data_IF_177593004485
#
_entry.id   IF_177593004485
#
_cell.length_a   1.000
_cell.length_b   1.000
_cell.length_c   1.000
_cell.angle_alpha   90.00
_cell.angle_beta   90.00
_cell.angle_gamma   90.00
#
_symmetry.space_group_name_H-M   'P 1'
#
loop_
_entity.id
_entity.type
_entity.pdbx_description
1 polymer ?
#
# COMPACT_ATOMS: atom_id res chain seq x y z
N UNK A 1 -16.64 -20.56 -3.71
CA UNK A 1 -15.61 -20.72 -2.22
C UNK A 1 -15.14 -19.41 -2.16
N UNK A 2 -14.98 -19.41 -0.90
CA UNK A 2 -13.94 -18.11 -0.38
C UNK A 2 -13.12 -19.00 0.34
N UNK A 3 -11.78 -17.82 1.11
CA UNK A 3 -10.75 -18.41 1.86
C UNK A 3 -10.04 -18.00 2.67
N UNK A 4 -10.36 -18.89 4.10
CA UNK A 4 -9.67 -18.08 5.18
C UNK A 4 -8.30 -17.70 4.88
N UNK A 5 -7.75 -17.32 6.00
CA UNK A 5 -6.64 -16.36 6.42
C UNK A 5 -5.32 -17.63 6.05
N UNK A 6 -5.79 -19.15 6.61
CA UNK A 6 -4.82 -20.03 6.81
C UNK A 6 -4.64 -21.10 5.84
N UNK A 7 -5.75 -20.79 4.82
CA UNK A 7 -5.10 -21.85 3.67
C UNK A 7 -3.91 -21.88 2.61
N UNK A 8 -4.24 -22.88 2.12
CA UNK A 8 -3.26 -23.29 0.62
C UNK A 8 -3.00 -22.17 0.18
N UNK A 9 -3.83 -21.05 -0.12
CA UNK A 9 -4.28 -19.62 -1.20
C UNK A 9 -3.14 -19.08 -0.55
N UNK A 10 -3.13 -19.29 0.51
CA UNK A 10 -1.46 -18.31 1.17
C UNK A 10 -0.18 -18.39 0.33
N UNK A 11 -0.12 -19.37 -0.54
CA UNK A 11 1.31 -20.09 -1.47
C UNK A 11 1.37 -19.12 -2.58
N UNK A 12 0.14 -18.47 -2.94
CA UNK A 12 0.55 -17.54 -4.15
C UNK A 12 0.61 -15.95 -3.79
N UNK A 13 0.50 -15.80 -2.33
CA UNK A 13 0.44 -14.60 -1.64
C UNK A 13 1.52 -14.22 -1.14
N UNK A 14 2.17 -13.27 -1.71
CA UNK A 14 3.51 -12.49 -1.64
C UNK A 14 3.48 -11.77 -0.26
N UNK A 15 2.58 -11.20 0.13
CA UNK A 15 2.56 -10.05 1.27
C UNK A 15 2.40 -11.20 2.77
N UNK A 16 1.96 -12.48 2.27
CA UNK A 16 1.97 -13.34 3.56
C UNK A 16 3.47 -13.27 3.97
N UNK A 17 4.48 -13.19 3.55
CA UNK A 17 5.53 -13.12 4.19
C UNK A 17 6.09 -12.17 4.97
N UNK A 18 5.04 -10.76 4.94
CA UNK A 18 5.58 -9.73 5.83
C UNK A 18 4.29 -10.11 7.23
N UNK A 19 3.68 -11.05 7.35
CA UNK A 19 2.84 -11.13 8.16
C UNK A 19 1.42 -10.22 7.86
N UNK A 20 1.14 -10.14 6.39
CA UNK A 20 -0.38 -9.60 5.73
C UNK A 20 -1.15 -11.03 5.56
N UNK A 21 -2.42 -10.38 6.15
CA UNK A 21 -3.54 -11.70 6.01
C UNK A 21 -4.26 -11.70 4.72
N UNK A 22 -4.65 -12.79 4.04
CA UNK A 22 -4.88 -12.79 3.28
C UNK A 22 -5.79 -12.05 2.49
N UNK A 23 -6.25 -11.15 1.30
CA UNK A 23 -6.99 -10.87 0.73
C UNK A 23 -7.12 -10.95 -0.96
N UNK A 24 -8.06 -10.85 -1.35
CA UNK A 24 -8.40 -11.28 -3.38
C UNK A 24 -7.14 -10.50 -4.14
N UNK A 25 -7.30 -9.09 -3.25
CA UNK A 25 -6.41 -8.33 -4.16
C UNK A 25 -4.81 -8.16 -4.04
N UNK A 26 -4.28 -8.80 -2.92
CA UNK A 26 -3.15 -9.36 -2.68
C UNK A 26 -2.49 -10.47 -2.97
N UNK A 27 -3.59 -11.22 -3.93
CA UNK A 27 -3.33 -12.78 -4.17
C UNK A 27 -3.41 -12.25 -5.36
N UNK A 28 -4.04 -11.28 -6.17
CA UNK A 28 -3.92 -10.80 -7.69
C UNK A 28 -2.87 -10.22 -8.17
N UNK A 29 -2.39 -9.49 -7.28
CA UNK A 29 -1.53 -8.79 -7.43
C UNK A 29 0.33 -9.44 -7.25
N UNK A 30 0.02 -10.94 -6.38
CA UNK A 30 0.86 -11.21 -6.42
C UNK A 30 0.91 -12.24 -7.68
N UNK A 31 -0.12 -12.84 -8.25
CA UNK A 31 -0.54 -13.19 -9.65
C UNK A 31 0.07 -12.48 -10.80
N UNK A 32 -0.07 -11.57 -10.60
CA UNK A 32 0.43 -10.21 -11.66
C UNK A 32 1.53 -10.23 -11.69
N UNK A 33 2.39 -10.26 -10.75
CA UNK A 33 4.01 -9.85 -10.49
C UNK A 33 5.10 -11.45 -11.01
N UNK A 34 4.06 -12.65 -10.83
CA UNK A 34 4.15 -14.19 -11.20
C UNK A 34 4.39 -13.96 -13.00
N UNK A 35 3.15 -13.69 -13.52
CA UNK A 35 2.97 -12.99 -15.24
C UNK A 35 4.18 -12.06 -15.27
N UNK A 36 4.48 -11.18 -14.56
CA UNK A 36 5.12 -9.86 -15.05
C UNK A 36 6.88 -11.02 -15.48
N UNK A 37 7.39 -11.48 -14.49
CA UNK A 37 8.47 -12.51 -14.37
C UNK A 37 8.32 -13.65 -15.55
N UNK A 38 7.71 -13.97 -15.56
CA UNK A 38 7.26 -15.44 -16.70
C UNK A 38 7.39 -14.82 -18.18
N UNK A 39 6.85 -13.69 -18.28
CA UNK A 39 6.57 -13.00 -19.81
C UNK A 39 7.55 -12.11 -20.04
N UNK A 40 7.67 -11.18 -18.67
CA UNK A 40 8.85 -10.38 -19.43
C UNK A 40 9.83 -10.04 -18.83
N UNK A 41 10.05 -10.77 -17.45
CA UNK A 41 11.26 -10.59 -17.05
C UNK A 41 11.93 -9.59 -16.20
N UNK A 42 10.84 -9.35 -15.38
CA UNK A 42 10.76 -7.88 -14.38
C UNK A 42 9.89 -8.01 -13.84
N UNK A 43 9.69 -7.15 -12.67
CA UNK A 43 9.36 -7.46 -11.17
C UNK A 43 9.12 -5.52 -11.18
N UNK A 44 7.99 -5.72 -10.15
CA UNK A 44 7.35 -4.13 -10.09
C UNK A 44 7.84 -3.99 -8.37
N UNK A 45 8.34 -2.93 -7.95
CA UNK A 45 9.07 -2.49 -7.03
C UNK A 45 7.93 -2.62 -5.75
N UNK A 46 6.33 -1.90 -5.94
CA UNK A 46 5.34 -1.79 -5.17
C UNK A 46 4.84 -3.18 -4.25
N UNK A 47 5.61 -4.26 -5.29
CA UNK A 47 5.14 -6.07 -4.82
C UNK A 47 6.01 -6.19 -3.37
N UNK A 48 6.08 -6.92 -2.43
CA UNK A 48 6.91 -6.76 -1.52
C UNK A 48 7.26 -8.54 -2.33
N UNK A 49 7.83 -8.71 -1.02
CA UNK A 49 8.48 -10.56 -0.72
C UNK A 49 10.20 -10.42 -1.67
N UNK A 50 10.32 -9.31 -2.20
CA UNK A 50 11.93 -9.56 -2.65
C UNK A 50 11.90 -10.65 -3.89
N UNK A 51 12.91 -10.77 -4.71
CA UNK A 51 12.76 -10.92 -6.16
C UNK A 51 12.93 -12.84 -5.80
N UNK A 52 13.48 -13.39 -4.34
CA UNK A 52 13.61 -14.98 -4.80
C UNK A 52 12.13 -15.60 -4.19
N UNK A 53 11.45 -14.70 -3.40
CA UNK A 53 10.00 -14.93 -3.13
C UNK A 53 9.49 -15.42 -4.20
N UNK A 54 9.46 -14.57 -5.43
CA UNK A 54 8.65 -14.31 -6.61
C UNK A 54 9.22 -15.42 -7.51
N UNK A 55 10.26 -15.62 -7.94
CA UNK A 55 10.85 -16.69 -8.02
C UNK A 55 10.42 -17.84 -7.92
N UNK A 56 10.41 -17.71 -6.63
CA UNK A 56 9.69 -19.60 -6.34
C UNK A 56 8.21 -19.64 -6.70
N UNK A 57 7.41 -18.47 -6.41
CA UNK A 57 6.09 -18.52 -6.94
C UNK A 57 6.05 -18.73 -8.79
N UNK A 58 6.94 -18.33 -9.00
CA UNK A 58 6.76 -18.71 -10.65
C UNK A 58 7.43 -19.45 -11.29
N UNK A 59 8.11 -20.77 -10.30
CA UNK A 59 8.40 -21.96 -10.62
C UNK A 59 10.19 -21.03 -11.46
N UNK A 60 10.32 -19.98 -11.12
CA UNK A 60 11.55 -19.94 -11.99
C UNK A 60 13.01 -20.45 -10.99
N UNK A 61 14.26 -20.53 -11.53
CA UNK A 61 15.44 -21.21 -10.69
C UNK A 61 16.02 -20.12 -9.96
N UNK A 62 16.36 -20.19 -8.70
CA UNK A 62 16.57 -19.11 -8.06
C UNK A 62 17.64 -18.36 -8.45
N UNK A 63 18.71 -19.56 -8.90
CA UNK A 63 20.27 -19.23 -9.63
C UNK A 63 20.07 -17.99 -11.19
N UNK A 64 18.70 -17.88 -11.65
CA UNK A 64 18.38 -17.44 -12.86
C UNK A 64 18.37 -15.89 -12.31
N UNK A 65 19.37 -15.48 -12.97
CA UNK A 65 19.93 -13.68 -12.52
C UNK A 65 18.76 -12.82 -13.38
N UNK A 66 18.42 -12.99 -14.84
CA UNK A 66 18.04 -12.13 -15.78
C UNK A 66 16.69 -12.18 -15.41
N UNK A 67 16.57 -11.03 -14.49
CA UNK A 67 15.80 -10.18 -13.64
C UNK A 67 16.15 -8.81 -13.22
N UNK A 68 15.21 -7.95 -13.75
CA UNK A 68 15.31 -6.44 -13.30
C UNK A 68 14.12 -5.74 -12.91
N UNK A 69 13.92 -4.42 -12.07
CA UNK A 69 12.71 -3.49 -12.07
C UNK A 69 12.25 -3.53 -13.60
N UNK A 70 11.07 -3.71 -14.03
CA UNK A 70 10.56 -2.77 -15.06
C UNK A 70 10.89 -1.86 -15.14
N UNK A 71 11.40 -1.45 -16.25
CA UNK A 71 11.94 0.21 -16.67
C UNK A 71 10.97 0.33 -18.29
N UNK A 72 11.39 0.94 -18.74
CA UNK A 72 11.16 1.48 -20.02
C UNK A 72 11.69 0.76 -20.91
N UNK A 73 12.07 -0.49 -20.98
CA UNK A 73 12.96 -1.36 -21.47
C UNK A 73 11.44 -2.50 -21.49
N UNK A 74 10.81 -2.68 -20.68
CA UNK A 74 10.08 -3.81 -21.03
C UNK A 74 8.37 -2.69 -21.21
N UNK A 75 8.36 -1.85 -21.51
CA UNK A 75 7.06 -0.84 -21.45
C UNK A 75 5.93 -1.80 -22.29
N UNK A 76 6.26 -2.40 -23.45
CA UNK A 76 5.46 -2.82 -24.29
C UNK A 76 4.39 -4.44 -23.86
N UNK A 77 5.39 -4.91 -23.09
CA UNK A 77 5.41 -6.03 -22.09
C UNK A 77 3.95 -5.76 -21.25
N UNK A 78 5.11 -4.79 -20.03
CA UNK A 78 4.17 -4.39 -19.14
C UNK A 78 2.60 -3.54 -19.30
N UNK A 79 2.81 -3.13 -20.67
CA UNK A 79 1.26 -2.62 -20.83
C UNK A 79 0.56 -3.98 -21.65
N UNK A 80 0.99 -4.72 -21.98
CA UNK A 80 0.08 -5.77 -22.21
C UNK A 80 -0.38 -6.60 -21.22
N UNK A 81 0.47 -6.99 -20.36
CA UNK A 81 0.40 -7.78 -19.34
C UNK A 81 -1.07 -6.99 -18.06
N UNK A 82 -0.33 -5.69 -18.26
CA UNK A 82 -1.25 -4.76 -17.37
C UNK A 82 -2.69 -4.98 -18.38
N UNK A 83 -3.06 -4.87 -19.30
CA UNK A 83 -4.34 -4.91 -20.07
C UNK A 83 -4.99 -6.18 -19.97
N UNK A 84 -3.99 -6.96 -19.58
CA UNK A 84 -4.47 -8.06 -19.41
C UNK A 84 -4.95 -8.82 -17.81
N UNK A 85 -4.28 -7.98 -17.38
CA UNK A 85 -4.52 -8.37 -15.79
C UNK A 85 -6.08 -6.79 -15.39
N UNK A 86 -5.89 -5.99 -16.13
CA UNK A 86 -7.18 -5.25 -15.77
C UNK A 86 -9.10 -5.76 -16.41
N UNK A 87 -8.38 -6.63 -17.47
CA UNK A 87 -9.68 -7.17 -17.95
C UNK A 87 -9.78 -8.87 -17.45
N UNK A 88 -9.03 -9.22 -16.15
CA UNK A 88 -9.41 -9.98 -15.74
C UNK A 88 -8.73 -11.51 -16.23
N UNK A 89 -7.95 -11.39 -17.65
CA UNK A 89 -7.34 -11.79 -18.44
C UNK A 89 -6.72 -12.84 -18.18
N UNK A 90 -5.72 -12.78 -17.13
CA UNK A 90 -4.46 -13.52 -16.58
C UNK A 90 -4.64 -14.97 -16.03
N UNK A 91 -5.92 -14.94 -15.85
CA UNK A 91 -6.63 -16.40 -15.08
C UNK A 91 -6.22 -16.10 -13.38
N UNK A 92 -6.43 -14.70 -13.01
CA UNK A 92 -5.81 -14.67 -11.63
C UNK A 92 -6.90 -14.57 -10.76
N UNK A 93 -8.05 -14.40 -11.42
CA UNK A 93 -9.68 -14.22 -10.70
C UNK A 93 -9.76 -15.58 -10.14
N UNK A 94 -9.51 -17.01 -11.21
CA UNK A 94 -10.01 -18.28 -10.58
C UNK A 94 -8.98 -18.51 -9.39
N UNK A 95 -7.60 -18.21 -9.76
CA UNK A 95 -6.72 -18.56 -8.82
C UNK A 95 -6.96 -17.81 -7.55
N UNK A 96 -7.70 -16.62 -7.34
CA UNK A 96 -7.51 -16.20 -6.56
C UNK A 96 -8.81 -15.79 -5.27
N UNK A 97 -9.73 -16.34 -5.07
CA UNK A 97 -10.63 -16.61 -4.17
C UNK A 97 -10.89 -15.06 -3.32
N UNK A 98 -12.02 -15.30 -3.69
CA UNK A 98 -12.82 -14.11 -2.44
C UNK A 98 -12.27 -14.58 -0.87
N UNK A 99 -11.70 -13.64 0.42
CA UNK A 99 -11.60 -13.82 1.18
C UNK A 99 -12.86 -14.24 1.95
N UNK A 100 -13.09 -15.07 3.25
CA UNK A 100 -13.89 -15.78 3.98
C UNK A 100 -14.57 -14.09 4.56
N UNK A 101 -13.42 -13.53 4.97
CA UNK A 101 -13.72 -12.65 6.43
C UNK A 101 -13.00 -10.92 5.38
N UNK A 102 -13.80 -9.84 5.39
CA UNK A 102 -13.30 -8.92 4.97
C UNK A 102 -13.78 -7.77 5.52
N UNK A 103 -13.28 -7.05 5.56
CA UNK A 103 -13.66 -5.13 6.52
C UNK A 103 -13.09 -4.29 5.65
N UNK A 104 -14.03 -3.23 5.66
CA UNK A 104 -13.67 -2.67 5.00
C UNK A 104 -14.34 -0.79 5.68
N UNK A 105 -13.91 0.04 5.50
CA UNK A 105 -14.13 1.10 5.88
C UNK A 105 -14.94 2.47 5.09
N UNK A 106 -15.74 2.94 5.50
CA UNK A 106 -16.32 3.95 4.76
C UNK A 106 -15.71 5.11 5.14
N UNK A 107 -15.36 5.88 4.10
CA UNK A 107 -14.13 7.66 4.90
C UNK A 107 -15.17 8.33 4.38
N UNK A 108 -15.41 9.01 5.36
CA UNK A 108 -16.11 10.79 4.95
C UNK A 108 -14.64 11.81 5.77
N UNK A 109 -14.53 12.32 4.65
CA UNK A 109 -13.60 13.72 5.06
C UNK A 109 -14.20 15.09 4.91
N UNK A 110 -13.43 15.54 6.27
CA UNK A 110 -13.92 17.44 6.65
C UNK A 110 -13.05 18.26 6.45
N UNK A 111 -12.49 18.96 5.95
CA UNK A 111 -11.29 19.55 6.20
C UNK A 111 -11.98 21.06 7.13
N UNK A 112 -10.81 21.33 7.50
CA UNK A 112 -10.93 23.08 8.27
C UNK A 112 -9.72 23.72 8.39
N UNK A 113 -9.69 25.26 8.12
CA UNK A 113 -8.49 25.58 8.23
C UNK A 113 -7.52 25.49 10.01
N UNK A 114 -6.25 24.80 10.20
CA UNK A 114 -5.64 25.23 10.99
C UNK A 114 -4.38 25.18 11.05
N UNK A 115 -4.14 26.14 12.21
CA UNK A 115 -4.26 26.74 12.77
C UNK A 115 -4.98 27.46 12.97
N UNK A 116 -5.77 28.29 13.38
CA UNK A 116 -6.89 29.85 13.24
C UNK A 116 -6.11 30.67 14.49
N UNK A 117 -6.13 31.76 13.57
CA UNK A 117 -5.52 33.01 13.77
C UNK A 117 -5.07 33.36 15.39
N UNK A 118 -6.17 33.50 15.72
CA UNK A 118 -6.47 33.72 17.07
C UNK A 118 -5.33 32.54 18.34
N UNK A 119 -5.48 31.48 17.47
CA UNK A 119 -5.00 30.61 18.25
C UNK A 119 -3.61 29.73 17.62
N UNK A 120 -2.94 30.45 17.25
CA UNK A 120 -1.55 30.28 16.02
C UNK A 120 -0.36 29.94 16.81
N UNK A 121 -0.19 31.38 17.80
CA UNK A 121 1.01 31.78 18.72
C UNK A 121 0.98 30.55 19.94
N UNK A 122 -0.03 30.05 20.05
CA UNK A 122 -0.27 28.82 21.41
C UNK A 122 0.19 27.49 20.46
N UNK A 123 -0.27 26.80 19.26
CA UNK A 123 0.14 26.15 18.77
C UNK A 123 1.85 26.19 18.58
N UNK A 124 2.31 26.93 17.68
CA UNK A 124 3.57 26.92 17.41
C UNK A 124 4.44 26.94 18.67
N UNK A 125 4.36 27.76 19.46
CA UNK A 125 4.61 27.16 20.88
C UNK A 125 4.92 26.04 21.30
N UNK A 126 3.82 25.20 21.17
CA UNK A 126 4.10 23.86 21.45
C UNK A 126 4.40 22.89 20.93
N UNK A 127 4.37 22.96 19.10
CA UNK A 127 5.25 22.61 18.33
C UNK A 127 6.58 22.77 18.58
N UNK A 128 7.27 23.93 18.25
CA UNK A 128 8.30 24.30 18.49
C UNK A 128 9.07 23.58 20.00
N UNK A 129 8.41 23.73 21.05
CA UNK A 129 8.71 22.89 22.12
C UNK A 129 9.45 21.38 21.82
N UNK A 130 8.14 20.66 21.36
CA UNK A 130 8.22 19.27 20.96
C UNK A 130 9.13 18.60 20.33
N UNK A 131 9.58 19.40 19.01
CA UNK A 131 10.45 19.32 17.78
C UNK A 131 12.36 19.69 18.73
N UNK A 132 12.02 20.78 19.40
CA UNK A 132 13.31 21.16 20.47
C UNK A 132 13.89 19.75 21.40
N UNK A 133 12.63 19.34 22.47
CA UNK A 133 12.50 18.17 22.82
C UNK A 133 13.42 17.16 22.35
N UNK A 134 13.24 16.61 20.94
CA UNK A 134 13.72 16.05 19.87
C UNK A 134 14.70 15.74 19.20
N UNK A 135 15.33 17.16 19.54
CA UNK A 135 17.01 17.62 19.18
C UNK A 135 16.85 17.79 17.71
N UNK A 136 15.44 18.41 17.10
CA UNK A 136 15.38 19.19 16.26
C UNK A 136 15.85 20.67 15.91
N UNK A 137 16.43 21.17 15.37
CA UNK A 137 17.14 22.44 15.07
C UNK A 137 16.27 23.56 14.54
N UNK A 138 15.36 23.17 13.75
CA UNK A 138 13.90 23.68 13.30
C UNK A 138 13.40 24.72 13.82
N UNK A 139 13.54 25.72 14.38
CA UNK A 139 12.70 27.04 14.99
C UNK A 139 11.15 27.46 14.07
N UNK A 140 10.15 26.94 14.35
CA UNK A 140 8.67 27.96 14.29
C UNK A 140 8.08 29.02 14.44
N UNK A 141 8.76 29.65 15.64
CA UNK A 141 8.83 30.67 16.43
C UNK A 141 8.96 31.68 14.99
N UNK A 142 8.30 32.64 14.90
CA UNK A 142 8.09 34.08 13.89
C UNK A 142 8.38 33.26 12.45
N UNK A 143 8.06 32.20 12.11
CA UNK A 143 7.45 31.87 11.38
C UNK A 143 5.98 32.23 10.28
N UNK A 144 6.29 33.17 9.73
CA UNK A 144 4.87 33.26 8.95
C UNK A 144 3.98 32.74 8.68
N UNK A 145 2.96 32.63 9.11
CA UNK A 145 1.87 31.83 9.30
C UNK A 145 0.99 31.11 8.13
N UNK A 146 1.06 31.67 6.92
CA UNK A 146 1.32 30.89 5.78
C UNK A 146 2.03 30.08 5.40
N UNK A 147 3.45 30.00 5.75
CA UNK A 147 4.48 29.01 6.06
C UNK A 147 4.09 28.25 6.83
N UNK A 148 3.80 28.24 8.27
CA UNK A 148 3.58 26.67 8.96
C UNK A 148 1.97 26.39 8.26
N UNK A 149 1.05 26.76 7.96
CA UNK A 149 -0.15 26.21 7.27
C UNK A 149 -0.06 25.41 6.07
N UNK A 150 1.29 25.71 5.03
CA UNK A 150 1.34 25.47 4.28
C UNK A 150 2.43 23.85 4.18
N UNK A 151 3.32 23.77 5.81
CA UNK A 151 3.96 22.58 5.83
C UNK A 151 3.32 21.07 6.98
N UNK A 152 2.81 22.19 7.97
CA UNK A 152 1.97 21.44 8.41
C UNK A 152 0.44 21.03 8.64
N UNK A 153 0.35 19.28 8.28
CA UNK A 153 -1.25 18.42 8.20
C UNK A 153 -1.83 18.63 9.67
N UNK A 154 -2.72 18.89 10.49
CA UNK A 154 -3.28 18.23 11.00
C UNK A 154 -4.35 16.79 10.79
N UNK A 155 -3.99 15.67 11.54
CA UNK A 155 -4.88 14.59 10.68
C UNK A 155 -5.73 14.11 12.57
N UNK A 156 -7.62 13.89 11.53
CA UNK A 156 -8.09 13.08 13.19
C UNK A 156 -8.81 12.12 12.78
N UNK A 157 -8.26 10.76 13.25
CA UNK A 157 -8.92 9.56 12.57
C UNK A 157 -9.83 9.22 13.87
N UNK A 158 -11.12 9.01 13.51
CA UNK A 158 -12.29 8.51 14.63
C UNK A 158 -12.86 7.82 13.65
N UNK A 159 -13.95 7.49 14.39
CA UNK A 159 -15.05 6.21 14.08
C UNK A 159 -16.42 7.26 14.49
N UNK A 160 -16.82 7.85 12.96
CA UNK A 160 -18.50 8.53 13.11
C UNK A 160 -19.30 7.44 14.46
N UNK A 161 -19.39 6.53 13.91
CA UNK A 161 -20.22 5.44 15.38
C UNK A 161 -19.47 4.40 15.91
N UNK A 162 -20.09 3.87 17.14
CA UNK A 162 -19.77 3.06 17.71
C UNK A 162 -19.91 1.70 17.21
N UNK A 163 -21.18 1.89 16.22
CA UNK A 163 -21.62 0.59 15.59
C UNK A 163 -21.24 0.22 14.39
N UNK A 164 -20.58 -1.14 14.57
CA UNK A 164 -20.49 -1.88 13.19
C UNK A 164 -20.97 -2.38 12.63
N UNK A 165 -20.99 -2.27 11.21
CA UNK A 165 -22.19 -3.28 9.86
C UNK A 165 -21.54 -4.26 9.57
N UNK A 166 -22.27 -5.44 10.04
CA UNK A 166 -21.92 -6.76 9.80
C UNK A 166 -22.65 -7.45 8.60
N UNK A 167 -21.59 -7.01 7.48
CA UNK A 167 -22.65 -7.81 5.80
C UNK A 167 -21.95 -9.10 6.03
N UNK A 168 -22.90 -9.63 6.65
CA UNK A 168 -22.88 -11.20 6.27
C UNK A 168 -23.23 -12.01 4.82
#
# INVERSE_FOLDING_TARGET
MCVESDSVSQRINLFSQLGYSYTDLACKRSCHQVKLLNECRCYEEDVPGGIDAMKILAGIDKDDMNFSFCDSNYLECLDRENCLYEREALGCTELCPPACSKVSFLRSASQAEWPVDEYYDHVIRKVDSSYKARNKTYAFIGAPQDHVRKIFLRLEIYYESINSILFC
#
